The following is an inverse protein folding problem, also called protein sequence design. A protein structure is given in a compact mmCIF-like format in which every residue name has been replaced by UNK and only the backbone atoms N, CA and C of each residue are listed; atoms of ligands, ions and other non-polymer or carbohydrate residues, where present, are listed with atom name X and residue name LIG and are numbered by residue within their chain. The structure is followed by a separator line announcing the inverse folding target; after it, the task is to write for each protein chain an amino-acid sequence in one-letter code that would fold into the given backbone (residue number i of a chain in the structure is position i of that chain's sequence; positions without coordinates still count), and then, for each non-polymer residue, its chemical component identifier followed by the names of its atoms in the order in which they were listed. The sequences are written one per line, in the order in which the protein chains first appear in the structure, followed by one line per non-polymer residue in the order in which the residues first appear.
data_IF_515352583559
#
_entry.id   IF_515352583559
#
_cell.length_a   1.000
_cell.length_b   1.000
_cell.length_c   1.000
_cell.angle_alpha   90.00
_cell.angle_beta   90.00
_cell.angle_gamma   90.00
#
_symmetry.space_group_name_H-M   'P 1'
#
loop_
_entity.id
_entity.type
_entity.pdbx_description
1 polymer ?
#
# COMPACT_ATOMS: atom_id res chain seq x y z
N UNK A 1 -3.30 -3.40 50.75
CA UNK A 1 -2.64 -3.83 49.53
C UNK A 1 -2.40 -2.67 49.19
N UNK A 2 -0.76 -2.34 48.56
CA UNK A 2 -0.48 -1.69 47.33
C UNK A 2 -1.04 -1.78 45.72
N UNK A 3 -1.98 -1.41 45.62
CA UNK A 3 -2.47 -1.17 44.24
C UNK A 3 -2.00 -0.61 43.21
N UNK A 4 -1.50 -0.59 42.02
CA UNK A 4 -1.49 0.08 41.11
C UNK A 4 -2.32 -0.58 39.81
N UNK A 5 -2.80 0.66 39.30
CA UNK A 5 -3.76 0.76 37.62
C UNK A 5 -3.38 1.25 37.00
N UNK A 6 -3.63 0.99 35.21
CA UNK A 6 -3.15 1.81 34.46
C UNK A 6 -3.47 1.54 33.27
N UNK A 7 -3.91 2.66 32.76
CA UNK A 7 -4.67 2.03 31.22
C UNK A 7 -4.16 2.50 29.97
N UNK A 8 -2.72 2.57 30.05
CA UNK A 8 -1.64 2.88 29.07
C UNK A 8 -1.76 4.33 28.79
N UNK A 9 -0.56 4.45 28.21
CA UNK A 9 -0.62 5.90 27.39
C UNK A 9 -0.94 6.02 25.50
N UNK A 10 -1.94 5.03 25.14
CA UNK A 10 -3.22 5.33 24.15
C UNK A 10 -3.85 6.12 24.04
N UNK A 11 -4.48 6.48 23.06
CA UNK A 11 -4.86 8.18 23.00
C UNK A 11 -6.49 7.94 23.66
N UNK A 12 -6.76 6.94 23.36
CA UNK A 12 -7.98 5.84 23.67
C UNK A 12 -8.87 5.99 25.19
N UNK A 13 -9.99 6.28 25.29
CA UNK A 13 -10.59 6.69 26.66
C UNK A 13 -10.74 4.91 27.50
N UNK A 14 -10.56 4.94 29.08
CA UNK A 14 -10.66 3.92 29.67
C UNK A 14 -11.77 4.00 30.84
N UNK A 15 -12.71 5.05 30.35
CA UNK A 15 -13.51 4.99 32.07
C UNK A 15 -14.22 4.11 31.91
N UNK A 16 -14.76 2.84 32.05
CA UNK A 16 -14.99 1.69 32.59
C UNK A 16 -13.85 1.13 33.42
N UNK A 17 -12.80 0.80 33.19
CA UNK A 17 -11.95 0.29 34.24
C UNK A 17 -11.20 1.65 35.20
N UNK A 18 -10.93 3.00 35.02
CA UNK A 18 -11.22 3.92 35.67
C UNK A 18 -12.89 3.81 36.98
N UNK A 19 -13.77 3.88 36.55
CA UNK A 19 -15.11 3.49 37.26
C UNK A 19 -14.92 2.69 38.39
N UNK A 20 -14.49 1.28 37.61
CA UNK A 20 -14.42 -0.03 38.44
C UNK A 20 -13.08 -0.15 39.29
N UNK A 21 -12.21 1.04 39.26
CA UNK A 21 -11.33 1.32 40.26
C UNK A 21 -11.93 1.61 41.61
N UNK A 22 -13.28 2.70 41.88
CA UNK A 22 -14.05 3.45 42.76
C UNK A 22 -13.84 2.53 43.76
N UNK A 23 -14.30 0.77 44.00
CA UNK A 23 -14.62 0.14 45.28
C UNK A 23 -13.08 -0.40 45.38
N UNK A 24 -12.22 -0.27 44.88
CA UNK A 24 -11.10 -1.09 44.83
C UNK A 24 -10.06 0.08 45.54
N UNK A 25 -10.14 1.42 45.62
CA UNK A 25 -9.71 2.05 46.60
C UNK A 25 -10.10 2.82 48.04
N UNK A 26 -11.69 2.11 48.17
CA UNK A 26 -12.05 2.45 49.38
C UNK A 26 -11.02 1.49 50.48
N UNK A 27 -10.79 -0.03 50.08
CA UNK A 27 -10.33 -0.78 50.66
C UNK A 27 -8.96 -1.21 50.83
N UNK A 28 -8.05 -0.13 49.40
CA UNK A 28 -6.85 -0.62 49.14
C UNK A 28 -6.12 0.76 48.85
N UNK A 29 -4.60 0.68 49.22
CA UNK A 29 -3.76 1.89 48.74
C UNK A 29 -3.64 1.79 47.41
N UNK A 30 -4.61 2.86 46.41
CA UNK A 30 -4.57 2.89 45.59
C UNK A 30 -3.99 3.68 44.95
N UNK A 31 -3.16 4.01 43.48
CA UNK A 31 -2.71 4.41 42.65
C UNK A 31 -2.52 4.46 41.62
N UNK A 32 -3.60 5.45 40.62
CA UNK A 32 -4.10 5.05 39.14
C UNK A 32 -3.28 6.11 38.10
N UNK A 33 -3.31 5.73 36.77
CA UNK A 33 -2.82 5.91 35.74
C UNK A 33 -3.88 6.02 35.02
N UNK A 34 -4.48 7.41 34.54
CA UNK A 34 -6.28 7.36 34.00
C UNK A 34 -6.25 7.37 32.55
N UNK A 35 -4.72 8.12 31.87
CA UNK A 35 -4.79 8.90 30.85
C UNK A 35 -5.56 9.32 30.11
N UNK A 36 -5.73 8.95 28.81
CA UNK A 36 -7.19 10.38 28.36
C UNK A 36 -8.64 10.17 28.66
N UNK A 37 -8.88 9.42 29.25
CA UNK A 37 -10.13 8.87 29.68
C UNK A 37 -11.07 10.54 30.53
N UNK A 38 -12.17 10.65 30.56
CA UNK A 38 -12.89 11.66 30.43
C UNK A 38 -13.20 11.88 32.13
N UNK A 39 -13.29 10.77 32.83
CA UNK A 39 -13.48 10.61 34.73
C UNK A 39 -12.08 11.33 34.98
N UNK A 40 -12.50 11.85 36.04
CA UNK A 40 -12.24 12.41 37.12
C UNK A 40 -12.09 11.73 38.39
N UNK A 41 -11.67 10.76 38.74
CA UNK A 41 -12.13 10.00 40.20
C UNK A 41 -12.06 9.73 41.62
N UNK A 42 -12.52 9.30 42.87
CA UNK A 42 -11.87 10.25 43.82
C UNK A 42 -10.85 9.66 44.67
N UNK A 43 -10.08 8.65 44.03
CA UNK A 43 -8.46 8.48 44.67
C UNK A 43 -7.44 8.85 44.05
N UNK A 44 -6.44 8.72 44.35
CA UNK A 44 -5.04 9.13 43.79
C UNK A 44 -4.59 9.00 42.60
N UNK A 45 -4.52 10.05 41.61
CA UNK A 45 -4.22 9.80 40.18
C UNK A 45 -3.42 10.43 39.45
N UNK A 46 -2.59 10.25 38.68
CA UNK A 46 -2.16 11.31 37.32
C UNK A 46 -2.84 10.70 35.98
N UNK A 47 -2.51 11.77 35.08
CA UNK A 47 -2.89 11.74 33.57
C UNK A 47 -1.86 10.77 33.25
N UNK A 48 -0.67 10.77 33.25
CA UNK A 48 0.52 10.09 32.67
C UNK A 48 1.38 9.77 33.19
N UNK A 49 2.41 8.62 33.62
CA UNK A 49 3.47 8.40 34.63
C UNK A 49 4.74 8.39 33.60
N UNK A 50 5.75 8.95 34.27
CA UNK A 50 6.92 9.03 33.32
C UNK A 50 7.33 7.12 33.13
N UNK A 51 8.27 6.70 32.64
CA UNK A 51 8.50 4.99 32.42
C UNK A 51 9.28 4.68 33.70
N UNK A 52 10.35 5.31 34.40
CA UNK A 52 10.93 5.29 35.69
C UNK A 52 9.90 5.24 36.60
N UNK A 53 8.94 5.97 36.93
CA UNK A 53 8.06 6.06 37.93
C UNK A 53 6.71 5.17 38.10
N UNK A 54 6.32 4.88 36.58
CA UNK A 54 5.86 3.44 36.48
C UNK A 54 6.28 2.63 37.03
N UNK A 55 7.62 1.99 36.26
CA UNK A 55 8.58 0.67 37.16
C UNK A 55 8.80 0.68 38.40
N UNK A 56 8.84 1.98 39.25
CA UNK A 56 8.76 1.99 40.44
C UNK A 56 7.53 1.47 41.21
N UNK A 57 6.16 2.17 40.85
CA UNK A 57 5.28 1.41 41.29
C UNK A 57 4.72 0.28 40.79
N UNK A 58 5.15 -0.23 39.88
CA UNK A 58 4.62 -1.50 39.37
C UNK A 58 6.35 -2.40 40.50
N UNK A 59 7.16 -2.38 40.66
CA UNK A 59 8.08 -2.56 41.55
C UNK A 59 7.43 -2.28 43.26
N UNK A 60 6.72 -1.62 43.80
CA UNK A 60 5.95 -1.61 44.70
C UNK A 60 4.43 -1.81 45.36
N UNK A 61 4.40 -2.19 44.61
CA UNK A 61 2.67 -2.88 44.42
C UNK A 61 2.65 -4.17 44.67
N UNK A 62 1.47 -4.62 45.57
CA UNK A 62 1.28 -5.98 45.52
C UNK A 62 0.21 -6.24 44.59
N UNK A 63 -0.95 -5.61 43.95
CA UNK A 63 -1.21 -5.86 42.53
C UNK A 63 -0.96 -4.71 41.60
N UNK A 64 -0.99 -5.63 40.54
CA UNK A 64 -0.92 -4.37 39.48
C UNK A 64 -2.29 -4.91 38.20
N UNK A 65 -3.06 -4.12 38.04
CA UNK A 65 -4.16 -3.91 37.39
C UNK A 65 -3.68 -3.00 35.76
N UNK A 66 -3.70 -3.11 34.99
CA UNK A 66 -3.78 -2.63 33.72
C UNK A 66 -4.57 -3.11 32.24
N UNK A 67 -4.15 -2.18 31.42
CA UNK A 67 -4.75 -2.60 30.61
C UNK A 67 -3.83 -3.72 29.65
N UNK A 68 -5.07 -4.30 28.50
CA UNK A 68 -4.37 -5.25 27.59
C UNK A 68 -3.32 -4.65 26.60
N UNK A 69 -1.87 -4.72 26.91
CA UNK A 69 -1.01 -3.64 25.94
C UNK A 69 0.03 -3.91 26.62
N UNK A 70 1.21 -3.52 26.56
CA UNK A 70 3.17 -3.30 26.53
C UNK A 70 3.37 -3.71 28.39
N UNK A 71 2.73 -2.90 28.84
CA UNK A 71 2.65 -3.15 30.08
C UNK A 71 2.16 -4.62 31.00
N UNK A 72 1.66 -5.36 30.38
CA UNK A 72 1.11 -6.71 31.00
C UNK A 72 2.74 -7.35 30.64
N UNK A 73 3.70 -7.48 29.76
CA UNK A 73 4.76 -8.07 29.39
C UNK A 73 5.41 -7.23 30.65
N UNK A 74 5.75 -6.00 30.80
CA UNK A 74 6.71 -4.88 31.99
C UNK A 74 6.32 -5.68 33.12
N UNK A 75 5.13 -6.13 33.70
CA UNK A 75 4.65 -6.58 34.66
C UNK A 75 5.06 -7.50 35.36
N UNK A 76 5.11 -8.90 33.94
CA UNK A 76 4.93 -10.40 34.03
C UNK A 76 7.07 -10.49 34.31
N UNK A 77 8.23 -8.95 33.00
CA UNK A 77 9.03 -9.44 33.39
C UNK A 77 9.52 -8.86 34.56
N UNK A 78 9.03 -8.22 35.71
CA UNK A 78 9.22 -8.01 36.66
C UNK A 78 9.00 -8.97 38.18
N UNK A 79 8.53 -10.52 37.80
CA UNK A 79 7.77 -11.12 38.23
C UNK A 79 6.61 -10.97 39.11
N UNK A 80 5.74 -10.68 38.28
CA UNK A 80 4.27 -9.93 38.88
C UNK A 80 3.54 -10.61 37.76
N UNK A 81 1.92 -10.91 38.74
CA UNK A 81 1.48 -11.46 37.60
C UNK A 81 0.17 -10.19 37.56
N UNK A 82 0.05 -10.19 36.39
CA UNK A 82 -0.82 -8.67 35.98
C UNK A 82 -2.70 -9.15 36.53
N UNK A 83 -3.43 -8.23 36.67
CA UNK A 83 -5.08 -8.30 36.39
C UNK A 83 -5.18 -7.46 35.34
N UNK A 84 -5.45 -8.17 34.07
CA UNK A 84 -5.42 -7.21 32.72
C UNK A 84 -6.87 -7.35 32.61
N UNK A 85 -7.22 -6.36 31.99
CA UNK A 85 -8.29 -5.90 31.12
C UNK A 85 -8.53 -5.46 29.87
N UNK A 86 -9.10 -5.94 28.95
CA UNK A 86 -8.98 -5.75 27.93
C UNK A 86 -10.15 -4.60 27.17
N UNK A 87 -9.80 -3.67 26.32
CA UNK A 87 -11.12 -2.74 26.06
C UNK A 87 -11.95 -3.26 24.61
N UNK A 88 -12.87 -2.88 24.82
CA UNK A 88 -13.77 -3.81 24.24
C UNK A 88 -14.37 -2.50 22.77
N UNK A 89 -14.48 -3.05 21.51
CA UNK A 89 -15.13 -2.60 20.54
C UNK A 89 -16.63 -1.63 20.60
N UNK A 90 -17.24 -2.81 21.12
CA UNK A 90 -18.78 -3.19 21.35
C UNK A 90 -18.98 -2.56 22.11
N UNK A 91 -17.96 -1.80 22.96
CA UNK A 91 -18.31 -0.54 23.97
C UNK A 91 -17.47 1.11 23.36
N UNK A 92 -17.33 1.10 22.26
CA UNK A 92 -16.42 2.09 21.76
C UNK A 92 -15.04 2.60 22.75
N UNK A 93 -14.96 1.91 23.15
CA UNK A 93 -13.21 1.61 24.28
C UNK A 93 -12.41 2.00 23.31
N UNK A 94 -12.57 1.50 21.70
CA UNK A 94 -10.93 0.85 20.68
C UNK A 94 -12.01 0.86 19.77
N UNK A 95 -11.47 1.30 18.16
CA UNK A 95 -11.94 0.68 17.17
C UNK A 95 -11.90 -0.45 16.58
N UNK A 96 -11.17 -1.88 17.27
CA UNK A 96 -11.01 -3.27 17.35
C UNK A 96 -11.08 -4.07 18.07
N UNK A 97 -11.25 -5.04 18.19
CA UNK A 97 -11.31 -5.80 19.15
C UNK A 97 -9.91 -6.87 19.54
N UNK A 98 -8.45 -6.11 19.17
CA UNK A 98 -6.83 -6.52 19.31
C UNK A 98 -6.62 -7.27 20.56
N UNK A 99 -7.18 -6.01 21.32
CA UNK A 99 -6.53 -6.15 22.91
C UNK A 99 -7.68 -7.82 23.42
N UNK A 100 -8.99 -7.56 23.18
CA UNK A 100 -9.48 -9.07 23.87
C UNK A 100 -8.65 -10.34 22.84
N UNK A 101 -8.21 -10.50 21.69
CA UNK A 101 -7.92 -11.34 20.83
C UNK A 101 -6.59 -11.89 21.80
N UNK A 102 -5.75 -10.62 21.99
CA UNK A 102 -4.44 -10.49 22.92
C UNK A 102 -4.45 -11.43 24.07
N UNK A 103 -5.69 -11.02 24.64
CA UNK A 103 -6.08 -11.54 26.29
C UNK A 103 -5.98 -13.12 26.50
N UNK A 104 -7.13 -13.28 25.31
CA UNK A 104 -7.34 -14.33 25.33
C UNK A 104 -6.41 -15.63 24.71
N UNK A 105 -5.11 -14.91 24.06
CA UNK A 105 -4.37 -16.08 23.16
C UNK A 105 -2.94 -16.04 24.66
N UNK A 106 -2.97 -14.91 25.08
CA UNK A 106 -1.80 -14.53 25.89
C UNK A 106 -2.14 -15.61 27.28
N UNK A 107 -2.92 -15.13 27.96
CA UNK A 107 -3.71 -15.59 28.57
C UNK A 107 -3.57 -17.13 29.14
N UNK A 108 -3.37 -17.85 28.15
CA UNK A 108 -3.06 -19.77 28.26
C UNK A 108 -1.84 -19.67 28.20
N UNK A 109 -0.95 -18.60 27.78
CA UNK A 109 0.44 -18.98 27.40
C UNK A 109 1.63 -18.23 29.22
N UNK A 110 1.13 -17.04 29.53
CA UNK A 110 1.80 -16.63 30.38
C UNK A 110 1.31 -15.97 31.61
N UNK A 111 1.65 -15.67 32.51
CA UNK A 111 1.48 -15.58 33.92
C UNK A 111 -0.40 -14.10 33.80
N UNK A 112 -0.83 -14.34 33.94
CA UNK A 112 -2.23 -13.13 34.30
C UNK A 112 -3.41 -13.98 34.69
N UNK A 113 -4.08 -12.57 35.65
CA UNK A 113 -5.53 -12.98 35.62
C UNK A 113 -6.21 -12.10 34.55
N UNK A 114 -7.14 -12.76 34.01
CA UNK A 114 -8.36 -11.97 32.80
C UNK A 114 -9.60 -11.11 33.53
N UNK A 115 -9.87 -10.17 33.61
CA UNK A 115 -11.54 -9.77 33.77
C UNK A 115 -11.84 -8.84 32.61
N UNK A 116 -13.03 -9.58 31.77
CA UNK A 116 -13.51 -9.29 30.51
C UNK A 116 -15.11 -8.73 31.22
N UNK A 117 -15.63 -8.19 29.70
CA UNK A 117 -17.15 -7.59 30.34
C UNK A 117 -17.62 -6.13 31.07
N UNK A 118 -18.22 -6.87 32.20
CA UNK A 118 -18.77 -6.17 33.56
C UNK A 118 -17.33 -5.97 34.63
N UNK A 119 -17.08 -4.91 35.10
CA UNK A 119 -15.69 -5.07 36.01
C UNK A 119 -16.01 -4.97 37.30
N UNK A 120 -17.76 -5.62 37.73
CA UNK A 120 -17.90 -5.54 39.44
C UNK A 120 -17.40 -6.45 39.56
N UNK A 121 -16.71 -7.79 39.47
CA UNK A 121 -15.87 -8.57 40.15
C UNK A 121 -14.24 -8.30 40.29
N UNK A 122 -13.60 -6.82 39.67
CA UNK A 122 -12.31 -6.47 39.82
C UNK A 122 -12.28 -6.33 41.33
N UNK A 123 -12.89 -5.58 42.56
CA UNK A 123 -12.54 -5.51 44.04
C UNK A 123 -11.97 -7.40 44.32
N UNK A 124 -12.96 -7.90 44.56
CA UNK A 124 -12.77 -9.71 44.53
C UNK A 124 -11.83 -9.81 44.02
N UNK A 125 -11.05 -9.92 42.67
CA UNK A 125 -9.92 -9.89 41.84
C UNK A 125 -8.77 -9.35 42.33
N UNK A 126 -8.62 -8.24 43.03
CA UNK A 126 -7.42 -7.30 43.86
C UNK A 126 -7.35 -8.75 45.26
N UNK A 127 -9.05 -8.76 45.47
CA UNK A 127 -8.47 -9.59 47.05
C UNK A 127 -7.77 -10.59 46.82
N UNK A 128 -8.58 -11.31 46.20
CA UNK A 128 -7.85 -12.79 45.69
C UNK A 128 -6.82 -12.85 45.12
N UNK A 129 -6.58 -11.97 44.61
CA UNK A 129 -4.93 -11.82 43.62
C UNK A 129 -3.87 -12.44 44.33
N UNK A 130 -3.02 -13.00 45.94
CA UNK A 130 -2.20 -13.52 46.13
C UNK A 130 -2.79 -15.36 45.90
N UNK A 131 -4.13 -15.50 46.00
CA UNK A 131 -4.64 -17.04 45.92
C UNK A 131 -4.28 -17.24 44.59
N UNK A 132 -5.09 -16.41 43.58
CA UNK A 132 -5.52 -16.31 42.24
C UNK A 132 -4.12 -16.71 41.39
N UNK A 133 -2.86 -15.68 41.98
CA UNK A 133 -2.04 -15.36 41.00
C UNK A 133 -0.60 -16.59 41.51
N UNK A 134 -1.04 -17.79 42.41
CA UNK A 134 0.07 -19.01 42.85
C UNK A 134 0.01 -19.87 41.52
N UNK A 135 -1.40 -19.90 40.69
CA UNK A 135 -1.62 -21.18 40.52
C UNK A 135 -1.04 -21.02 38.57
N UNK A 136 -0.95 -19.38 38.18
CA UNK A 136 -0.82 -18.71 36.89
C UNK A 136 0.74 -18.53 36.99
N UNK A 137 1.41 -18.41 38.10
CA UNK A 137 2.57 -17.43 38.04
C UNK A 137 3.25 -18.51 37.29
N UNK A 138 3.48 -20.13 37.60
CA UNK A 138 4.70 -20.69 36.85
C UNK A 138 4.51 -21.07 35.49
N UNK A 139 3.53 -20.01 35.02
CA UNK A 139 3.44 -20.33 33.57
C UNK A 139 5.04 -19.13 33.35
N UNK A 140 5.94 -19.72 31.69
CA UNK A 140 6.71 -18.88 31.11
C UNK A 140 6.34 -17.32 31.02
N UNK A 141 7.31 -16.25 30.83
CA UNK A 141 7.40 -15.04 30.37
C UNK A 141 7.91 -15.50 28.97
N UNK A 142 7.09 -14.91 28.15
CA UNK A 142 7.93 -15.09 26.82
C UNK A 142 9.07 -14.26 26.55
N UNK A 143 10.12 -14.62 26.12
CA UNK A 143 11.43 -13.59 25.62
C UNK A 143 11.10 -12.24 25.08
N UNK A 144 12.41 -11.19 25.14
CA UNK A 144 12.06 -9.78 24.25
C UNK A 144 12.16 -10.93 23.06
N UNK A 145 11.47 -10.00 21.29
CA UNK A 145 11.89 -10.51 20.43
C UNK A 145 13.08 -10.35 20.24
N UNK A 146 13.98 -11.06 19.39
CA UNK A 146 14.83 -10.85 19.26
C UNK A 146 15.01 -9.61 17.59
N UNK A 147 16.26 -8.89 16.96
CA UNK A 147 16.22 -8.26 16.11
C UNK A 147 15.76 -9.20 14.55
N UNK A 148 16.19 -10.55 14.87
CA UNK A 148 15.55 -11.19 13.81
C UNK A 148 14.13 -11.83 13.71
N UNK A 149 13.73 -11.86 14.95
CA UNK A 149 12.29 -12.24 15.00
C UNK A 149 11.42 -10.69 14.78
N UNK A 150 12.02 -9.57 14.50
CA UNK A 150 11.02 -8.58 14.10
C UNK A 150 11.37 -8.86 12.92
N UNK A 151 12.63 -8.44 12.52
CA UNK A 151 12.47 -8.89 11.17
C UNK A 151 11.82 -9.43 9.75
N UNK A 152 12.01 -10.69 10.64
CA UNK A 152 10.60 -11.85 10.22
C UNK A 152 9.51 -11.62 10.22
N UNK A 153 9.00 -11.44 11.11
CA UNK A 153 7.98 -10.26 11.72
C UNK A 153 7.36 -9.41 10.45
N UNK A 154 8.29 -8.43 10.34
CA UNK A 154 7.96 -7.56 9.66
C UNK A 154 8.09 -7.84 8.22
N UNK A 155 8.79 -9.16 7.61
CA UNK A 155 8.92 -9.69 6.55
C UNK A 155 7.52 -10.55 5.84
N UNK A 156 7.01 -11.24 7.09
CA UNK A 156 5.64 -12.24 7.00
C UNK A 156 4.79 -11.54 6.68
N UNK A 157 4.46 -10.07 7.14
CA UNK A 157 3.58 -8.38 7.06
C UNK A 157 4.08 -7.83 5.93
N UNK A 158 4.95 -7.87 5.55
CA UNK A 158 5.15 -7.49 3.82
C UNK A 158 5.34 -8.30 2.60
N UNK A 159 5.08 -9.95 3.20
CA UNK A 159 4.90 -10.66 2.18
C UNK A 159 3.19 -11.50 1.76
N UNK A 160 2.71 -11.03 3.24
CA UNK A 160 1.39 -10.97 3.59
C UNK A 160 0.90 -9.90 2.21
N UNK A 161 1.28 -8.73 1.94
CA UNK A 161 1.26 -8.17 1.19
C UNK A 161 1.20 -8.20 -0.01
N UNK A 162 2.06 -9.33 -0.70
CA UNK A 162 2.49 -10.03 -1.80
C UNK A 162 0.84 -11.06 -2.26
N UNK A 163 0.07 -11.38 -1.09
CA UNK A 163 -0.90 -11.83 -1.17
C UNK A 163 -2.23 -11.02 -1.62
N UNK A 164 -2.20 -9.45 -0.97
CA UNK A 164 -2.96 -8.62 -1.37
C UNK A 164 -3.19 -7.79 -2.52
N UNK A 165 -1.79 -7.99 -2.85
CA UNK A 165 -1.13 -6.89 -4.28
C UNK A 165 -1.25 -8.23 -5.10
N UNK A 166 -1.81 -8.52 -6.36
CA UNK A 166 -1.09 -9.60 -7.25
C UNK A 166 -0.44 -9.25 -8.47
N UNK A 167 -0.06 -7.93 -8.79
CA UNK A 167 1.04 -7.39 -9.13
C UNK A 167 2.27 -7.00 -8.22
N UNK A 168 2.43 -7.54 -7.05
CA UNK A 168 3.18 -7.52 -6.41
C UNK A 168 4.59 -7.86 -6.78
N UNK A 169 5.14 -9.06 -7.56
CA UNK A 169 5.98 -9.38 -8.00
C UNK A 169 6.25 -8.56 -9.94
N UNK A 170 5.53 -7.44 -10.37
CA UNK A 170 5.91 -6.62 -11.29
C UNK A 170 7.81 -6.13 -10.84
N UNK A 171 8.25 -6.39 -12.43
CA UNK A 171 9.60 -6.42 -12.64
C UNK A 171 10.04 -4.80 -12.25
N UNK A 172 9.33 -3.81 -12.64
CA UNK A 172 9.50 -2.85 -12.78
C UNK A 172 8.68 -1.91 -11.64
N UNK A 173 7.90 -2.45 -11.03
CA UNK A 173 6.80 -2.33 -9.61
C UNK A 173 5.90 -0.94 -9.82
N UNK A 174 5.40 -0.34 -11.31
CA UNK A 174 4.76 0.15 -11.80
C UNK A 174 3.60 -0.19 -11.46
N UNK A 175 3.24 -1.29 -11.93
CA UNK A 175 2.21 -2.48 -12.43
C UNK A 175 1.74 -2.32 -10.89
N UNK A 176 2.88 -2.83 -9.86
CA UNK A 176 2.51 -2.97 -8.69
C UNK A 176 1.51 -1.83 -7.53
N UNK A 177 2.51 -0.52 -8.20
CA UNK A 177 2.60 1.02 -7.56
C UNK A 177 1.08 1.44 -7.69
N UNK A 178 0.78 1.07 -8.91
CA UNK A 178 -0.80 1.66 -9.78
C UNK A 178 -1.84 0.47 -9.14
N UNK A 179 -1.72 -0.41 -9.08
CA UNK A 179 -2.72 -1.23 -8.06
C UNK A 179 -2.97 -0.75 -6.64
N UNK A 180 -2.08 -0.33 -6.63
CA UNK A 180 -1.83 0.12 -4.69
C UNK A 180 -2.83 1.46 -4.70
N UNK A 181 -2.68 2.09 -5.47
CA UNK A 181 -3.22 3.42 -5.16
C UNK A 181 -4.97 3.11 -5.80
N UNK A 182 -5.42 2.43 -6.48
CA UNK A 182 -6.31 2.23 -7.46
C UNK A 182 -7.61 1.11 -6.86
N UNK A 183 -6.63 0.13 -6.36
CA UNK A 183 -7.39 -1.32 -6.31
C UNK A 183 -8.74 -0.62 -4.99
N UNK A 184 -8.70 -0.10 -4.29
CA UNK A 184 -9.56 0.31 -3.00
C UNK A 184 -10.36 1.50 -3.35
N UNK A 185 -10.50 2.39 -4.73
CA UNK A 185 -11.56 3.45 -5.04
C UNK A 185 -12.65 2.69 -5.32
N UNK A 186 -13.95 3.29 -5.63
CA UNK A 186 -14.68 3.25 -5.61
C UNK A 186 -15.29 3.72 -7.57
N UNK A 187 -16.13 3.09 -8.07
CA UNK A 187 -16.80 3.53 -9.75
C UNK A 187 -15.10 2.70 -10.49
N UNK A 188 -15.88 3.24 -11.59
CA UNK A 188 -15.46 2.69 -12.77
C UNK A 188 -13.32 3.52 -13.17
N UNK A 189 -12.63 2.67 -13.81
CA UNK A 189 -11.11 2.94 -13.95
C UNK A 189 -11.37 2.90 -15.72
N UNK A 190 -10.28 3.87 -15.58
CA UNK A 190 -9.96 3.91 -17.49
C UNK A 190 -7.78 3.69 -17.22
N UNK A 191 -7.75 3.01 -18.24
CA UNK A 191 -6.42 2.64 -18.24
C UNK A 191 -5.89 3.09 -19.70
N UNK A 192 -5.08 4.30 -20.12
CA UNK A 192 -5.08 4.90 -21.36
C UNK A 192 -3.12 4.29 -21.18
N UNK A 193 -3.50 3.59 -22.65
CA UNK A 193 -2.35 3.02 -22.73
C UNK A 193 -1.95 1.55 -22.39
N UNK A 194 -3.07 0.93 -21.99
CA UNK A 194 -3.36 0.05 -21.32
C UNK A 194 -2.29 -1.46 -21.56
N UNK A 195 -1.77 -1.28 -23.15
CA UNK A 195 -1.03 -2.54 -23.35
C UNK A 195 -1.26 -3.84 -23.50
N UNK A 196 -1.50 -5.07 -22.66
CA UNK A 196 -2.11 -6.16 -22.70
C UNK A 196 -3.50 -5.98 -21.86
N UNK A 197 -3.18 -4.93 -20.87
CA UNK A 197 -4.61 -5.09 -20.01
C UNK A 197 -3.95 -5.60 -18.96
N UNK A 198 -2.64 -6.20 -18.37
CA UNK A 198 -2.62 -6.57 -17.29
C UNK A 198 -3.29 -5.84 -15.46
N UNK A 199 -3.02 -4.19 -15.93
CA UNK A 199 -3.63 -3.65 -14.26
C UNK A 199 -5.63 -3.88 -14.82
N UNK A 200 -5.86 -4.17 -15.62
CA UNK A 200 -7.28 -4.12 -16.15
C UNK A 200 -7.57 -5.59 -15.69
N UNK A 201 -7.03 -6.58 -16.06
CA UNK A 201 -7.72 -7.74 -14.96
C UNK A 201 -7.30 -8.13 -13.64
N UNK A 202 -6.20 -7.45 -13.60
CA UNK A 202 -5.70 -7.63 -11.74
C UNK A 202 -7.70 -6.49 -10.97
N UNK A 203 -7.62 -5.67 -11.41
CA UNK A 203 -8.29 -4.65 -10.79
C UNK A 203 -10.17 -5.08 -10.80
N UNK A 204 -9.85 -5.78 -11.95
CA UNK A 204 -11.92 -6.72 -11.72
C UNK A 204 -11.82 -8.04 -11.15
N UNK A 205 -10.16 -8.78 -11.89
CA UNK A 205 -10.49 -9.75 -10.31
C UNK A 205 -10.63 -9.69 -9.05
N UNK A 206 -9.48 -9.14 -8.84
CA UNK A 206 -8.89 -8.99 -7.35
C UNK A 206 -9.59 -7.64 -6.84
N UNK A 207 -9.90 -6.72 -7.13
CA UNK A 207 -10.28 -5.83 -6.49
C UNK A 207 -11.75 -5.43 -7.03
N UNK A 208 -12.40 -6.46 -7.44
CA UNK A 208 -14.06 -5.94 -8.18
C UNK A 208 -14.35 -4.49 -8.54
N UNK A 209 -13.35 -3.79 -9.18
CA UNK A 209 -13.62 -2.96 -10.34
C UNK A 209 -14.23 -3.08 -11.55
N UNK A 210 -14.83 -2.05 -12.21
CA UNK A 210 -14.85 -1.76 -13.66
C UNK A 210 -14.05 -0.85 -13.99
N UNK A 211 -13.04 -1.92 -14.90
CA UNK A 211 -12.25 -1.26 -15.81
C UNK A 211 -12.35 -1.19 -17.30
N UNK A 212 -11.52 -0.04 -17.93
CA UNK A 212 -11.83 0.08 -19.61
C UNK A 212 -10.05 0.44 -20.14
N UNK A 213 -9.42 -0.42 -21.02
CA UNK A 213 -8.31 0.21 -21.50
C UNK A 213 -8.74 0.84 -22.74
N UNK A 214 -7.84 1.27 -23.23
CA UNK A 214 -7.51 2.14 -24.46
C UNK A 214 -5.93 1.96 -24.73
N UNK A 215 -5.79 1.59 -26.09
CA UNK A 215 -4.44 1.87 -26.67
C UNK A 215 -4.30 1.76 -28.05
N UNK A 216 -3.66 2.02 -28.54
CA UNK A 216 -3.24 2.40 -29.77
C UNK A 216 -2.34 1.47 -30.96
N UNK A 217 -1.60 0.44 -30.17
CA UNK A 217 -1.47 -0.73 -30.62
C UNK A 217 -2.12 -1.76 -31.07
N UNK A 218 -2.98 -2.05 -32.37
CA UNK A 218 -3.87 -2.98 -32.41
C UNK A 218 -3.36 -4.35 -31.97
N UNK A 219 -2.30 -4.67 -32.13
CA UNK A 219 -1.13 -6.38 -32.18
C UNK A 219 -1.55 -6.50 -30.57
N UNK A 220 -1.20 -5.88 -29.56
CA UNK A 220 -0.99 -5.79 -28.11
C UNK A 220 -2.90 -6.37 -27.67
N UNK A 221 -3.71 -6.22 -28.06
CA UNK A 221 -5.27 -6.31 -27.88
C UNK A 221 -5.10 -7.99 -27.88
N UNK A 222 -5.12 -8.37 -29.26
CA UNK A 222 -5.03 -10.08 -28.87
C UNK A 222 -4.75 -10.90 -27.96
N UNK A 223 -3.84 -10.37 -27.54
CA UNK A 223 -3.06 -11.24 -26.05
C UNK A 223 -3.51 -10.67 -24.46
N UNK A 224 -4.48 -9.53 -24.39
CA UNK A 224 -5.41 -9.78 -23.35
C UNK A 224 -6.35 -10.49 -23.11
N UNK A 225 -5.78 -11.34 -21.56
CA UNK A 225 -6.51 -12.82 -21.28
C UNK A 225 -7.24 -12.42 -20.75
N UNK A 226 -8.82 -13.60 -21.24
CA UNK A 226 -9.80 -14.29 -19.91
C UNK A 226 -11.12 -13.18 -20.12
N UNK A 227 -11.08 -12.13 -19.85
CA UNK A 227 -12.20 -11.17 -19.33
C UNK A 227 -12.34 -10.04 -19.86
N UNK A 228 -11.57 -9.34 -21.01
CA UNK A 228 -11.39 -8.34 -21.70
C UNK A 228 -11.98 -9.18 -23.21
N UNK A 229 -13.04 -8.47 -23.35
CA UNK A 229 -13.74 -8.68 -24.65
C UNK A 229 -12.93 -6.97 -25.76
N UNK A 230 -12.91 -7.22 -26.84
CA UNK A 230 -12.17 -6.87 -28.08
C UNK A 230 -13.09 -5.88 -28.47
N UNK A 231 -13.69 -4.78 -29.03
CA UNK A 231 -14.42 -4.09 -30.11
C UNK A 231 -14.08 -2.55 -30.29
N UNK A 232 -14.91 -2.31 -31.42
CA UNK A 232 -14.96 -0.92 -31.68
C UNK A 232 -15.72 0.20 -31.59
N UNK A 233 -15.59 0.55 -30.21
CA UNK A 233 -16.82 1.84 -29.88
C UNK A 233 -18.13 0.98 -28.89
N UNK A 234 -18.25 2.85 -28.28
CA UNK A 234 -19.39 2.32 -27.11
C UNK A 234 -19.57 1.16 -25.81
N UNK A 235 -19.77 1.27 -24.84
CA UNK A 235 -19.66 0.05 -23.81
C UNK A 235 -21.44 0.47 -22.87
N UNK A 236 -22.84 -0.15 -22.61
CA UNK A 236 -23.05 -0.16 -21.63
C UNK A 236 -24.03 -2.16 -21.89
N UNK A 237 -23.83 -2.91 -20.88
CA UNK A 237 -25.16 -2.79 -20.04
C UNK A 237 -24.62 -3.13 -18.47
N UNK A 238 -23.39 -3.66 -18.19
CA UNK A 238 -22.96 -4.27 -17.08
C UNK A 238 -21.57 -4.25 -17.18
N UNK A 239 -20.59 -3.41 -17.00
CA UNK A 239 -18.77 -3.42 -17.44
C UNK A 239 -18.71 -4.62 -16.22
N UNK A 240 -17.60 -4.48 -16.56
CA UNK A 240 -16.38 -5.81 -16.17
C UNK A 240 -15.56 -5.55 -16.86
N UNK A 241 -14.38 -5.27 -17.48
CA UNK A 241 -12.70 -5.23 -18.55
C UNK A 241 -13.46 -5.30 -19.93
N UNK A 242 -12.36 -4.41 -20.33
CA UNK A 242 -12.62 -4.16 -21.70
C UNK A 242 -11.32 -3.74 -22.47
N UNK A 243 -10.78 -3.68 -23.47
CA UNK A 243 -10.00 -3.10 -23.97
C UNK A 243 -10.46 -2.51 -25.50
N UNK A 244 -10.12 -1.08 -25.99
CA UNK A 244 -10.54 -0.75 -26.86
C UNK A 244 -9.33 0.20 -27.60
N UNK A 245 -9.71 -0.59 -28.88
CA UNK A 245 -8.35 0.37 -29.76
C UNK A 245 -8.58 1.73 -30.33
N UNK A 246 -7.77 2.66 -29.98
CA UNK A 246 -8.30 4.03 -30.36
C UNK A 246 -6.86 4.51 -31.03
N UNK A 247 -6.73 5.20 -32.28
CA UNK A 247 -5.90 5.79 -32.50
C UNK A 247 -5.56 7.16 -31.78
N UNK A 248 -4.16 7.26 -31.90
CA UNK A 248 -2.96 8.27 -30.77
C UNK A 248 -3.87 9.84 -31.63
N UNK A 249 -4.69 10.30 -31.96
CA UNK A 249 -5.30 11.78 -32.03
C UNK A 249 -6.92 11.28 -32.10
N UNK A 250 -7.63 10.28 -31.70
CA UNK A 250 -8.88 10.27 -31.82
C UNK A 250 -8.86 10.78 -30.91
N UNK A 251 -10.19 11.33 -30.06
CA UNK A 251 -10.59 11.77 -29.02
C UNK A 251 -11.17 10.39 -28.22
N UNK A 252 -11.38 10.52 -27.07
CA UNK A 252 -11.62 9.68 -26.44
C UNK A 252 -13.14 9.23 -26.09
N UNK A 253 -13.82 7.98 -26.58
CA UNK A 253 -15.04 7.61 -27.07
C UNK A 253 -16.39 7.92 -25.87
N UNK A 254 -15.62 8.61 -24.62
CA UNK A 254 -16.67 8.18 -23.57
C UNK A 254 -17.18 9.98 -22.88
N UNK A 255 -18.08 9.72 -22.45
CA UNK A 255 -18.66 11.07 -21.88
C UNK A 255 -17.96 11.47 -20.86
N UNK A 256 -17.95 12.92 -20.49
CA UNK A 256 -17.37 13.23 -19.59
C UNK A 256 -18.02 12.97 -18.06
N UNK A 257 -16.70 13.10 -17.26
CA UNK A 257 -16.66 12.28 -16.14
C UNK A 257 -17.70 11.25 -15.87
N UNK A 258 -17.05 10.25 -16.62
CA UNK A 258 -17.30 8.92 -16.82
C UNK A 258 -16.52 7.94 -16.18
N UNK A 259 -15.03 8.29 -15.68
CA UNK A 259 -14.74 7.57 -14.91
C UNK A 259 -14.39 7.87 -13.28
N UNK A 260 -14.48 6.97 -12.17
CA UNK A 260 -13.43 7.91 -11.01
C UNK A 260 -12.02 7.77 -10.90
N UNK A 261 -11.89 7.07 -11.42
CA UNK A 261 -9.61 6.95 -11.58
C UNK A 261 -9.41 6.95 -13.11
N UNK A 262 -8.34 7.21 -13.41
CA UNK A 262 -7.69 7.69 -14.77
C UNK A 262 -5.67 6.70 -14.27
N UNK A 263 -5.35 5.93 -15.35
CA UNK A 263 -4.03 5.80 -15.22
C UNK A 263 -3.36 5.85 -16.90
N UNK A 264 -2.10 6.19 -16.50
CA UNK A 264 -1.45 6.45 -17.83
C UNK A 264 0.19 5.76 -17.21
N UNK A 265 0.37 4.57 -17.34
CA UNK A 265 1.72 4.14 -17.10
C UNK A 265 2.28 3.73 -18.33
N UNK A 266 4.10 4.81 -18.36
CA UNK A 266 4.60 4.96 -19.29
C UNK A 266 3.74 5.10 -20.54
N UNK A 267 3.53 6.65 -20.39
CA UNK A 267 2.60 6.77 -21.95
C UNK A 267 2.81 8.58 -22.34
N UNK A 268 2.83 9.25 -21.35
CA UNK A 268 3.00 10.32 -21.25
C UNK A 268 4.18 10.99 -22.29
N UNK A 269 5.51 9.76 -22.69
CA UNK A 269 6.47 9.95 -23.24
C UNK A 269 6.71 9.53 -24.48
N UNK A 270 5.57 9.00 -24.72
CA UNK A 270 5.43 8.43 -26.36
C UNK A 270 4.47 9.15 -27.48
N UNK A 271 3.58 9.87 -26.15
CA UNK A 271 2.13 11.08 -26.82
C UNK A 271 2.61 12.04 -27.57
N UNK A 272 2.22 12.64 -28.64
CA UNK A 272 2.23 13.45 -29.52
C UNK A 272 1.88 15.19 -29.28
N UNK A 273 0.85 15.43 -28.22
CA UNK A 273 0.78 15.74 -27.41
C UNK A 273 0.42 15.93 -26.10
N UNK A 274 1.22 15.73 -24.95
CA UNK A 274 0.91 15.63 -23.65
C UNK A 274 -0.21 16.27 -22.88
N UNK A 275 -0.95 17.91 -23.62
CA UNK A 275 -1.46 18.61 -23.03
C UNK A 275 -3.10 18.13 -23.74
N UNK A 276 -2.91 17.80 -24.69
CA UNK A 276 -4.13 17.25 -25.19
C UNK A 276 -4.48 15.46 -24.82
N UNK A 277 -4.18 14.43 -24.68
CA UNK A 277 -4.45 13.25 -23.88
C UNK A 277 -4.41 13.57 -22.63
N UNK A 278 -4.13 15.09 -21.54
CA UNK A 278 -4.43 15.49 -20.51
C UNK A 278 -5.46 15.75 -20.22
N UNK A 279 -5.79 16.68 -21.37
CA UNK A 279 -6.82 17.46 -21.43
C UNK A 279 -8.04 16.36 -21.78
N UNK A 280 -8.21 15.24 -22.41
CA UNK A 280 -8.77 14.26 -22.49
C UNK A 280 -8.91 13.72 -21.18
N UNK A 281 -8.20 13.33 -20.71
CA UNK A 281 -8.09 12.17 -19.19
C UNK A 281 -8.70 13.14 -18.50
N UNK A 282 -8.58 14.27 -18.06
CA UNK A 282 -9.40 15.26 -17.39
C UNK A 282 -10.78 15.43 -17.49
N UNK A 283 -11.22 15.47 -18.87
CA UNK A 283 -12.47 15.60 -19.55
C UNK A 283 -13.58 14.61 -18.92
N UNK A 284 -12.67 12.68 -19.25
CA UNK A 284 -13.48 11.95 -19.15
C UNK A 284 -13.72 11.36 -17.45
N UNK A 285 -12.23 11.83 -16.60
CA UNK A 285 -12.57 11.54 -15.03
C UNK A 285 -13.19 12.86 -14.27
N UNK A 286 -14.03 12.15 -13.38
CA UNK A 286 -15.22 13.11 -12.63
C UNK A 286 -14.43 14.08 -11.81
N UNK A 287 -14.88 15.03 -11.35
CA UNK A 287 -14.16 16.14 -10.78
C UNK A 287 -14.12 15.03 -9.17
N UNK A 288 -12.58 15.81 -8.77
CA UNK A 288 -12.19 15.03 -7.65
C UNK A 288 -11.43 13.67 -7.77
N UNK A 289 -12.13 13.22 -9.12
CA UNK A 289 -11.32 12.02 -9.65
C UNK A 289 -9.59 11.99 -9.67
N UNK A 290 -9.44 10.42 -9.31
CA UNK A 290 -7.97 10.24 -9.27
C UNK A 290 -6.99 9.76 -10.31
N UNK A 291 -6.19 10.78 -10.95
CA UNK A 291 -5.04 10.17 -12.12
C UNK A 291 -3.62 9.17 -11.31
N UNK A 292 -3.34 8.19 -12.08
CA UNK A 292 -2.02 8.06 -11.27
C UNK A 292 -1.30 8.20 -12.82
N UNK A 293 0.25 8.49 -12.58
CA UNK A 293 1.09 8.74 -13.58
C UNK A 293 2.42 7.98 -13.32
N UNK A 294 2.85 7.40 -14.74
CA UNK A 294 4.19 7.04 -14.14
C UNK A 294 5.26 7.20 -15.80
N UNK A 295 6.06 7.41 -15.36
CA UNK A 295 6.87 8.15 -16.25
C UNK A 295 8.77 7.99 -16.09
N UNK A 296 9.70 7.49 -17.53
CA UNK A 296 10.86 7.89 -17.16
C UNK A 296 11.30 8.90 -16.56
N UNK A 297 12.30 8.50 -15.47
CA UNK A 297 12.70 10.16 -14.56
C UNK A 297 13.97 10.33 -15.59
N UNK A 298 14.59 11.94 -15.20
CA UNK A 298 15.57 11.89 -15.65
C UNK A 298 16.73 11.94 -14.67
N UNK A 299 17.71 11.02 -14.89
CA UNK A 299 18.78 10.30 -14.08
C UNK A 299 20.42 10.34 -14.45
N UNK A 300 21.33 9.99 -13.51
CA UNK A 300 22.48 9.91 -14.56
C UNK A 300 22.78 8.91 -15.35
N UNK A 301 21.84 7.67 -15.61
CA UNK A 301 21.96 6.94 -16.65
C UNK A 301 21.01 6.67 -17.56
N UNK A 302 20.15 8.02 -17.54
CA UNK A 302 18.94 8.48 -18.78
C UNK A 302 19.63 8.33 -20.59
N UNK A 303 21.06 8.38 -20.31
CA UNK A 303 21.79 8.07 -21.63
C UNK A 303 21.02 6.16 -22.25
N UNK A 304 20.84 5.30 -21.50
CA UNK A 304 20.68 4.12 -21.30
C UNK A 304 18.95 3.97 -21.53
N UNK A 305 18.57 4.78 -21.68
CA UNK A 305 16.77 4.52 -21.87
C UNK A 305 16.78 3.73 -23.23
N UNK A 306 16.25 2.62 -23.28
CA UNK A 306 15.76 1.70 -23.90
C UNK A 306 14.98 2.32 -25.10
N UNK A 307 14.41 3.05 -25.05
CA UNK A 307 13.20 3.99 -26.05
C UNK A 307 13.92 4.98 -26.60
N UNK A 308 15.37 5.41 -26.35
CA UNK A 308 15.52 6.21 -27.28
C UNK A 308 17.09 5.50 -27.91
N UNK A 309 17.32 4.02 -28.04
CA UNK A 309 18.21 2.96 -28.54
C UNK A 309 17.70 3.59 -30.27
N UNK A 310 16.42 3.22 -30.72
CA UNK A 310 15.78 3.47 -32.02
C UNK A 310 16.84 4.96 -32.50
N UNK A 311 16.50 5.77 -31.88
CA UNK A 311 16.69 7.44 -32.47
C UNK A 311 18.30 7.48 -32.46
N UNK A 312 18.94 7.06 -31.52
CA UNK A 312 20.59 6.94 -31.05
C UNK A 312 21.60 6.17 -32.06
N UNK A 313 20.45 5.03 -32.00
CA UNK A 313 21.42 3.57 -33.08
C UNK A 313 20.49 3.28 -33.99
N UNK A 314 19.83 3.89 -34.93
CA UNK A 314 18.91 3.37 -36.10
C UNK A 314 19.17 2.31 -36.50
N UNK A 315 20.99 1.93 -37.31
CA UNK A 315 20.77 0.87 -37.60
C UNK A 315 21.12 -0.57 -37.22
N UNK A 316 21.68 -0.02 -35.27
CA UNK A 316 21.96 -1.71 -34.86
C UNK A 316 20.22 -1.70 -34.42
N UNK A 317 19.51 -0.82 -34.26
CA UNK A 317 17.95 -1.23 -33.62
C UNK A 317 17.79 -2.07 -34.99
N UNK A 318 17.41 -1.12 -36.11
CA UNK A 318 16.76 -1.94 -37.21
C UNK A 318 17.20 -3.30 -37.32
N UNK A 319 18.83 -3.25 -37.38
CA UNK A 319 19.59 -4.98 -37.51
C UNK A 319 19.43 -6.00 -36.14
N UNK A 320 19.31 -5.82 -34.91
CA UNK A 320 18.35 -6.55 -33.62
C UNK A 320 17.10 -6.94 -34.25
N UNK A 321 15.95 -5.75 -34.26
CA UNK A 321 14.64 -5.71 -34.37
C UNK A 321 14.21 -6.89 -35.33
N UNK A 322 15.53 -6.41 -36.88
CA UNK A 322 14.79 -7.58 -38.00
C UNK A 322 15.30 -8.95 -37.69
N UNK A 323 16.31 -9.15 -37.02
CA UNK A 323 16.61 -10.48 -36.54
C UNK A 323 15.48 -11.08 -35.35
N UNK A 324 15.21 -10.24 -34.57
CA UNK A 324 14.42 -11.18 -34.19
C UNK A 324 13.07 -11.25 -34.27
N UNK A 325 12.23 -10.29 -34.70
CA UNK A 325 10.83 -10.23 -35.07
C UNK A 325 10.65 -10.10 -36.68
N UNK A 326 11.59 -10.42 -37.76
CA UNK A 326 11.57 -10.17 -39.30
C UNK A 326 11.69 -8.49 -39.62
N UNK A 327 12.16 -8.80 -41.07
CA UNK A 327 12.50 -7.53 -41.46
C UNK A 327 11.15 -6.80 -42.24
N UNK A 328 10.11 -7.47 -41.99
CA UNK A 328 8.89 -7.14 -42.47
C UNK A 328 7.93 -6.81 -41.47
N UNK A 329 8.01 -7.38 -40.38
CA UNK A 329 7.29 -6.35 -39.11
C UNK A 329 8.52 -5.07 -39.09
N UNK A 330 9.51 -5.14 -39.03
CA UNK A 330 10.25 -3.98 -38.78
C UNK A 330 10.08 -2.83 -39.66
N UNK A 331 9.46 -3.10 -40.92
CA UNK A 331 9.11 -2.16 -42.11
C UNK A 331 7.72 -1.33 -41.81
N UNK A 332 6.95 -2.44 -41.30
CA UNK A 332 5.07 -2.06 -41.02
C UNK A 332 5.40 -0.98 -39.58
N UNK A 333 6.03 -1.88 -38.68
CA UNK A 333 6.10 -0.85 -37.25
C UNK A 333 7.05 -0.01 -36.94
N UNK A 334 7.58 0.25 -38.29
CA UNK A 334 9.18 1.64 -37.79
C UNK A 334 9.42 2.35 -38.94
N UNK A 335 8.56 1.98 -40.03
CA UNK A 335 8.94 2.59 -41.20
C UNK A 335 7.31 2.93 -42.42
N UNK A 336 6.40 1.90 -42.67
CA UNK A 336 5.32 2.33 -43.40
C UNK A 336 4.28 2.61 -42.09
N UNK A 337 4.35 3.86 -41.17
CA UNK A 337 3.23 4.50 -40.30
C UNK A 337 2.11 4.35 -40.92
N UNK A 338 1.16 4.15 -40.99
CA UNK A 338 -0.38 4.37 -41.18
C UNK A 338 -1.13 5.05 -40.36
N UNK A 339 -0.86 4.43 -38.72
CA UNK A 339 -0.99 4.84 -37.70
C UNK A 339 -1.20 5.98 -36.81
N UNK A 340 0.33 6.58 -37.72
CA UNK A 340 0.82 7.77 -36.83
C UNK A 340 1.68 7.24 -35.50
N UNK A 341 2.09 6.06 -35.55
CA UNK A 341 3.18 5.77 -34.87
C UNK A 341 3.81 4.69 -35.17
N UNK A 342 5.29 5.12 -34.70
CA UNK A 342 6.57 4.67 -35.49
C UNK A 342 7.24 3.63 -34.13
N UNK A 343 6.73 2.52 -33.75
CA UNK A 343 6.56 1.58 -32.88
C UNK A 343 5.06 1.81 -31.79
N UNK A 344 6.10 2.13 -30.77
CA UNK A 344 4.90 2.39 -29.75
C UNK A 344 4.87 4.45 -29.19
N UNK A 345 5.74 4.91 -30.11
CA UNK A 345 5.70 6.59 -30.44
C UNK A 345 5.49 7.14 -31.56
N UNK A 346 4.70 8.26 -31.02
CA UNK A 346 4.05 9.05 -32.52
C UNK A 346 5.19 9.77 -32.94
N UNK A 347 5.10 9.27 -34.65
CA UNK A 347 5.93 9.74 -35.89
C UNK A 347 7.02 11.03 -35.66
N UNK A 348 6.10 12.05 -34.73
CA UNK A 348 7.02 13.32 -34.67
C UNK A 348 7.73 13.00 -33.91
N UNK A 349 7.82 12.51 -32.64
CA UNK A 349 8.82 12.60 -31.44
C UNK A 349 10.42 12.19 -31.76
N UNK A 350 11.41 12.92 -32.14
CA UNK A 350 12.05 12.60 -32.26
C UNK A 350 13.27 12.04 -31.10
N UNK A 351 12.52 11.80 -29.74
CA UNK A 351 13.17 10.96 -28.75
C UNK A 351 11.93 10.80 -27.73
N UNK A 352 12.53 9.76 -26.93
CA UNK A 352 11.73 9.12 -25.56
C UNK A 352 11.96 10.24 -24.65
N UNK A 353 11.14 10.77 -24.35
CA UNK A 353 11.37 12.31 -23.20
C UNK A 353 11.39 11.60 -21.68
N UNK A 354 12.61 12.11 -20.63
CA UNK A 354 13.00 11.79 -19.53
C UNK A 354 12.83 12.55 -18.60
N UNK A 355 11.34 12.82 -17.80
CA UNK A 355 11.00 14.23 -17.16
C UNK A 355 12.08 14.22 -15.92
N UNK A 356 12.10 15.55 -15.44
CA UNK A 356 12.21 15.69 -14.25
C UNK A 356 11.22 15.92 -13.06
N UNK A 357 10.89 16.03 -12.09
CA UNK A 357 10.09 16.11 -10.80
C UNK A 357 9.64 17.11 -11.52
N UNK A 358 10.09 18.27 -11.18
CA UNK A 358 9.42 19.60 -10.88
C UNK A 358 8.30 19.55 -12.60
N UNK A 359 9.37 19.34 -13.57
CA UNK A 359 8.78 19.40 -14.63
C UNK A 359 7.32 18.78 -14.94
N UNK A 360 7.32 17.49 -14.14
CA UNK A 360 6.27 16.65 -14.38
C UNK A 360 4.95 17.11 -13.73
N UNK A 361 5.62 17.55 -12.37
CA UNK A 361 4.28 18.28 -12.13
C UNK A 361 3.92 19.89 -12.29
N UNK A 362 4.73 20.55 -12.78
CA UNK A 362 4.00 21.48 -13.79
C UNK A 362 3.08 21.34 -14.98
N UNK A 363 3.62 20.29 -15.73
CA UNK A 363 2.49 19.56 -17.10
C UNK A 363 1.45 18.77 -16.26
N UNK A 364 0.95 19.04 -15.30
CA UNK A 364 -0.44 18.16 -14.29
C UNK A 364 -0.78 19.18 -14.01
N UNK A 365 -0.03 20.11 -13.32
CA UNK A 365 -0.52 21.02 -12.52
C UNK A 365 -1.68 22.35 -13.41
N UNK A 366 -0.84 22.40 -14.88
CA UNK A 366 -1.05 23.29 -15.81
C UNK A 366 -2.50 22.30 -16.83
N UNK A 367 -2.32 21.21 -16.64
CA UNK A 367 -3.64 20.09 -16.95
C UNK A 367 -4.61 20.44 -16.13
N UNK A 368 -4.94 20.73 -14.63
CA UNK A 368 -5.84 20.92 -13.85
C UNK A 368 -5.75 20.01 -12.95
N UNK A 369 -4.37 19.33 -12.95
CA UNK A 369 -4.79 17.92 -11.34
C UNK A 369 -3.93 19.12 -10.08
N UNK A 370 -4.31 18.68 -9.55
CA UNK A 370 -3.16 18.69 -8.13
C UNK A 370 -2.39 17.46 -7.86
N UNK A 371 -1.14 17.70 -7.91
CA UNK A 371 -0.33 16.54 -7.03
C UNK A 371 -0.85 16.24 -5.52
N UNK A 372 -0.97 15.16 -5.41
CA UNK A 372 -1.27 14.43 -3.94
C UNK A 372 0.17 13.44 -2.80
N UNK A 373 0.85 12.76 -4.62
CA UNK A 373 2.04 11.79 -3.81
C UNK A 373 2.57 11.58 -4.90
N UNK A 374 3.89 11.95 -4.83
CA UNK A 374 5.57 11.38 -5.98
C UNK A 374 6.18 9.93 -5.06
N UNK A 375 5.83 9.62 -5.79
CA UNK A 375 7.16 8.25 -5.42
C UNK A 375 7.65 7.78 -6.45
N UNK A 376 8.86 7.05 -6.90
CA UNK A 376 9.84 6.70 -7.91
C UNK A 376 10.00 5.38 -7.58
N UNK A 377 11.00 4.29 -8.93
CA UNK A 377 11.69 3.21 -8.68
C UNK A 377 12.71 3.32 -9.37
N UNK A 378 13.68 2.25 -8.82
CA UNK A 378 14.79 1.54 -9.82
C UNK A 378 15.88 2.32 -9.70
N UNK A 379 17.23 2.10 -10.40
CA UNK A 379 18.13 2.77 -10.35
C UNK A 379 19.25 2.07 -11.43
N UNK A 380 19.18 0.97 -11.61
CA UNK A 380 20.00 0.19 -12.33
C UNK A 380 19.49 -1.01 -13.55
N UNK A 381 18.02 -0.86 -13.25
CA UNK A 381 17.02 -1.46 -13.65
C UNK A 381 17.57 -1.61 -15.61
N UNK A 382 17.75 -0.75 -16.21
CA UNK A 382 18.08 -0.55 -17.80
C UNK A 382 19.62 -0.93 -17.88
N UNK A 383 20.38 -1.86 -17.13
CA UNK A 383 21.87 -2.49 -17.33
C UNK A 383 21.15 -3.85 -17.39
N UNK A 384 19.88 -4.48 -16.87
CA UNK A 384 19.26 -5.66 -16.96
C UNK A 384 18.27 -5.87 -18.17
N UNK A 385 17.36 -4.80 -18.28
CA UNK A 385 16.76 -4.99 -19.13
C UNK A 385 16.94 -4.88 -20.75
N UNK A 386 18.14 -4.14 -21.01
CA UNK A 386 18.72 -4.13 -22.59
C UNK A 386 18.89 -5.19 -22.92
N UNK A 387 19.81 -6.11 -21.97
CA UNK A 387 20.43 -7.75 -22.65
C UNK A 387 18.60 -8.30 -22.37
N UNK A 388 17.85 -8.12 -21.59
CA UNK A 388 15.96 -8.91 -21.66
C UNK A 388 15.77 -8.25 -23.07
N UNK A 389 15.77 -7.32 -23.66
CA UNK A 389 15.15 -6.95 -24.59
C UNK A 389 15.83 -7.75 -26.02
N UNK A 390 17.07 -8.41 -26.06
CA UNK A 390 17.43 -9.08 -26.98
C UNK A 390 17.61 -10.43 -26.68
N UNK A 391 17.09 -10.94 -25.57
CA UNK A 391 16.98 -12.61 -25.35
C UNK A 391 15.48 -13.28 -25.57
N UNK A 392 15.96 -13.99 -26.12
CA UNK A 392 14.34 -14.55 -26.62
C UNK A 392 13.41 -14.61 -25.25
N UNK A 393 12.26 -14.80 -25.36
CA UNK A 393 11.02 -14.85 -24.42
C UNK A 393 10.88 -15.75 -23.59
N UNK A 394 11.02 -16.77 -23.82
CA UNK A 394 12.27 -18.16 -22.56
C UNK A 394 13.21 -17.93 -21.96
N UNK A 395 13.74 -16.73 -21.89
CA UNK A 395 15.33 -16.72 -20.89
C UNK A 395 14.57 -15.02 -20.46
N UNK A 396 13.82 -13.94 -20.69
CA UNK A 396 13.60 -12.68 -20.23
C UNK A 396 13.13 -13.20 -18.73
N UNK A 397 13.15 -14.23 -18.20
CA UNK A 397 12.66 -14.11 -16.58
C UNK A 397 13.83 -14.31 -15.61
N UNK A 398 14.62 -15.00 -16.36
CA UNK A 398 16.52 -14.82 -15.71
C UNK A 398 16.91 -13.79 -15.05
N UNK A 399 15.83 -12.47 -15.56
CA UNK A 399 16.67 -11.07 -15.13
C UNK A 399 15.77 -10.15 -14.06
N UNK A 400 14.29 -10.91 -13.88
CA UNK A 400 13.84 -10.59 -13.05
C UNK A 400 13.78 -10.18 -11.60
N UNK A 401 14.74 -11.31 -11.29
CA UNK A 401 14.92 -11.37 -9.89
C UNK A 401 15.78 -9.96 -9.24
N UNK A 402 16.69 -9.71 -10.45
CA UNK A 402 17.86 -8.61 -10.57
C UNK A 402 16.85 -7.26 -10.42
N UNK A 403 15.96 -7.24 -11.28
CA UNK A 403 15.33 -6.32 -11.61
C UNK A 403 14.21 -5.68 -10.48
N UNK A 404 13.61 -6.72 -9.74
CA UNK A 404 13.37 -6.50 -8.84
C UNK A 404 14.21 -6.42 -7.22
N UNK A 405 15.45 -6.89 -7.23
CA UNK A 405 16.00 -6.20 -6.01
C UNK A 405 16.39 -4.99 -6.11
N UNK A 406 16.30 -4.19 -7.70
CA UNK A 406 17.00 -3.09 -7.93
C UNK A 406 15.31 -2.08 -7.73
N UNK A 407 14.26 -2.43 -7.64
CA UNK A 407 12.65 -1.63 -7.92
C UNK A 407 13.06 -1.77 -6.16
N UNK A 408 13.23 -2.61 -5.61
CA UNK A 408 13.20 -2.66 -3.76
C UNK A 408 14.27 -1.89 -3.39
N UNK A 409 15.49 -1.65 -3.89
CA UNK A 409 16.73 -1.15 -3.41
C UNK A 409 16.62 0.63 -3.48
N UNK A 410 15.81 1.09 -4.62
CA UNK A 410 16.43 2.45 -5.18
C UNK A 410 14.98 3.18 -5.48
N UNK A 411 15.00 4.53 -6.25
CA UNK A 411 13.50 5.22 -6.44
C UNK A 411 14.36 6.55 -7.10
N UNK A 412 15.11 6.47 -8.46
CA UNK A 412 15.65 7.12 -9.27
C UNK A 412 15.11 6.89 -10.52
N UNK A 413 14.89 6.08 -11.36
CA UNK A 413 15.06 5.65 -12.29
C UNK A 413 13.49 6.32 -13.25
N UNK A 414 12.37 6.00 -12.32
CA UNK A 414 11.25 6.13 -13.09
C UNK A 414 10.18 7.38 -11.73
N UNK A 415 9.27 7.77 -12.46
CA UNK A 415 9.03 8.56 -11.57
C UNK A 415 7.15 8.28 -11.65
N UNK A 416 7.03 8.25 -10.65
CA UNK A 416 5.03 7.49 -9.90
C UNK A 416 4.48 8.87 -9.20
N UNK A 417 3.45 8.92 -9.99
CA UNK A 417 2.86 9.99 -9.71
C UNK A 417 0.97 10.07 -9.34
N UNK A 418 0.63 10.66 -8.40
CA UNK A 418 -0.88 10.42 -7.46
C UNK A 418 -1.52 11.85 -7.63
N UNK A 419 -2.37 12.20 -9.02
CA UNK A 419 -3.12 13.66 -8.87
C UNK A 419 -4.32 13.58 -8.70
N UNK A 420 -4.99 14.42 -8.33
CA UNK A 420 -6.67 14.58 -8.25
C UNK A 420 -7.11 15.79 -9.01
N UNK A 421 -8.11 15.43 -9.95
CA UNK A 421 -9.00 16.29 -11.02
C UNK A 421 -9.80 17.84 -9.57
N UNK A 422 -8.96 18.94 -10.36
CA UNK A 422 -9.76 20.06 -9.81
C UNK A 422 -11.17 20.43 -10.52
#
# INVERSE_FOLDING_TARGET
MKVLATTGMGRWPFDRLVRALEPVARDHDLVAQIGNGHLRPSYPFVRHMRPSELRRHIAEADVVVTHAGNTVRLVQRMGKVPIVVAREAARGEMGNDHQVRFVETESKLSPMVVLSGDLHGLPEAVERHPEISVDVAARPVPPVATDTQVVEALEAVLDDRAGINPLWDDPTRRLSWAYSQLAHLSGAHLDLGCGHGELIDALVRHAGRDAVGVDAESGKLERATGVVGTGDGWVPDTVRGRVVHLGSRSPLPFADATFASVSMLDVLEHVWSEEAVLAEARRVLEPGGTIVVTVPRRHAFTFLDPGNARFRFPTLHRRLYSLRHGADRYEQRFVAVGDGMRGDTAVERTEHHNYRNDELVDTLDRAGFDVVGVDAANLFWRFADIPRSVLPDRFQHITHPMLRADARAFHSANLFVTARRR
#
